data_IF_488232835283
#
_entry.id   IF_488232835283
#
_cell.length_a   1.000
_cell.length_b   1.000
_cell.length_c   1.000
_cell.angle_alpha   90.00
_cell.angle_beta   90.00
_cell.angle_gamma   90.00
#
_symmetry.space_group_name_H-M   'P 1'
#
loop_
_entity.id
_entity.type
_entity.pdbx_description
1 polymer ?
#
# COMPACT_ATOMS: atom_id res chain seq x y z
N UNK A 1 -9.43 4.03 8.05
CA UNK A 1 -8.08 4.16 8.07
C UNK A 1 -7.40 5.38 8.14
N UNK A 2 -6.71 5.78 9.15
CA UNK A 2 -6.40 7.33 8.77
C UNK A 2 -4.96 7.26 7.84
N UNK A 3 -5.53 8.00 6.58
CA UNK A 3 -4.21 8.77 5.45
C UNK A 3 -3.42 10.00 6.08
N UNK A 4 -1.92 9.52 6.79
CA UNK A 4 -1.28 10.91 6.88
C UNK A 4 -1.05 11.82 5.43
N UNK A 5 -1.27 13.33 5.77
CA UNK A 5 -0.69 14.11 5.22
C UNK A 5 0.34 13.46 3.83
N UNK A 6 1.60 13.20 4.47
CA UNK A 6 2.63 12.34 3.79
C UNK A 6 1.76 11.06 2.51
N UNK A 7 1.02 10.61 3.39
CA UNK A 7 -0.01 9.47 2.54
C UNK A 7 -0.73 10.18 1.38
N UNK A 8 -1.41 10.89 1.67
CA UNK A 8 -2.47 12.12 1.29
C UNK A 8 -1.70 12.56 0.01
N UNK A 9 -0.40 13.14 0.12
CA UNK A 9 0.41 13.88 -1.12
C UNK A 9 1.01 12.68 -1.99
N UNK A 10 1.36 11.78 -1.35
CA UNK A 10 2.09 10.32 -2.57
C UNK A 10 1.17 9.95 -3.25
N UNK A 11 -0.58 9.90 -2.90
CA UNK A 11 -1.54 9.57 -3.62
C UNK A 11 -1.97 10.17 -4.83
N UNK A 12 -1.87 11.98 -4.45
CA UNK A 12 -2.14 12.58 -5.41
C UNK A 12 -0.90 12.51 -6.49
N UNK A 13 0.23 12.67 -6.34
CA UNK A 13 1.24 12.65 -7.16
C UNK A 13 1.53 11.56 -7.77
N UNK A 14 1.02 10.58 -7.35
CA UNK A 14 1.08 9.12 -8.66
C UNK A 14 -0.22 8.57 -9.00
N UNK A 15 -1.25 9.79 -8.86
CA UNK A 15 -2.35 9.60 -9.15
C UNK A 15 -3.33 8.03 -8.91
N UNK A 16 -3.06 7.74 -7.58
CA UNK A 16 -3.75 6.44 -6.68
C UNK A 16 -5.08 6.94 -5.67
N UNK A 17 -5.82 6.90 -6.47
CA UNK A 17 -7.31 7.52 -5.83
C UNK A 17 -7.90 6.97 -4.51
N UNK A 18 -8.45 7.67 -3.74
CA UNK A 18 -9.04 6.56 -2.74
C UNK A 18 -9.82 5.40 -3.49
N UNK A 19 -10.79 5.46 -4.21
CA UNK A 19 -11.61 4.58 -4.99
C UNK A 19 -10.52 3.28 -5.30
N UNK A 20 -9.12 3.74 -5.52
CA UNK A 20 -8.15 2.74 -5.77
C UNK A 20 -7.69 2.13 -4.16
N UNK A 21 -7.58 2.76 -3.46
CA UNK A 21 -7.32 2.01 -2.17
C UNK A 21 -8.51 1.33 -1.47
N UNK A 22 -9.71 1.70 -1.45
CA UNK A 22 -10.93 0.97 -1.61
C UNK A 22 -10.46 -0.45 -2.45
N UNK A 23 -10.78 -0.73 -3.51
CA UNK A 23 -10.41 -1.52 -4.40
C UNK A 23 -9.49 -2.43 -4.11
N UNK A 24 -8.51 -1.84 -3.28
CA UNK A 24 -6.58 -2.65 -2.87
C UNK A 24 -7.49 -3.33 -1.67
N UNK A 25 -7.54 -2.70 -0.78
CA UNK A 25 -8.35 -2.71 0.30
C UNK A 25 -9.76 -3.97 0.88
N UNK A 26 -10.09 -4.26 -0.34
CA UNK A 26 -11.39 -5.17 -0.44
C UNK A 26 -11.37 -6.04 -1.17
N UNK A 27 -9.97 -6.18 -2.39
CA UNK A 27 -9.67 -7.33 -2.74
C UNK A 27 -8.62 -8.02 -2.84
N UNK A 28 -8.10 -8.81 -3.51
CA UNK A 28 -6.98 -9.92 -3.17
C UNK A 28 -5.27 -9.29 -3.00
N UNK A 29 -5.29 -8.59 -1.66
CA UNK A 29 -3.86 -7.87 -1.68
C UNK A 29 -3.13 -9.59 -0.77
N UNK A 30 -1.58 -8.83 -1.10
CA UNK A 30 -0.54 -9.80 -0.18
C UNK A 30 -0.03 -8.84 1.06
N UNK A 31 -0.43 -9.16 2.29
CA UNK A 31 0.56 -8.52 3.60
C UNK A 31 1.63 -8.98 3.60
N UNK A 32 2.81 -7.90 3.84
CA UNK A 32 4.19 -8.80 4.41
C UNK A 32 4.82 -7.70 5.24
N UNK A 33 5.55 -8.24 6.08
CA UNK A 33 6.29 -6.87 7.04
C UNK A 33 7.00 -6.46 6.43
N UNK A 34 7.49 -5.19 6.67
CA UNK A 34 8.28 -4.35 5.98
C UNK A 34 9.88 -4.84 6.62
N UNK A 35 10.89 -5.14 5.65
CA UNK A 35 12.05 -5.89 5.49
C UNK A 35 12.99 -4.96 6.32
N UNK A 36 12.56 -3.34 5.82
CA UNK A 36 13.51 -2.14 5.97
C UNK A 36 12.60 -1.58 7.80
N UNK A 37 11.48 -1.83 7.79
CA UNK A 37 11.23 -1.42 9.23
C UNK A 37 10.16 -2.25 9.98
N UNK A 38 10.81 -2.92 11.07
CA UNK A 38 9.70 -4.31 11.42
C UNK A 38 8.42 -3.60 11.63
N UNK A 39 8.16 -2.06 12.24
CA UNK A 39 6.58 -1.76 12.96
C UNK A 39 5.71 -1.72 11.58
N UNK A 40 6.08 -1.74 10.28
CA UNK A 40 5.13 -1.02 9.17
C UNK A 40 5.11 -2.52 8.44
N UNK A 41 3.98 -2.01 7.94
CA UNK A 41 3.19 -3.53 6.96
C UNK A 41 3.15 -2.63 5.96
N UNK A 42 3.23 -3.51 4.57
CA UNK A 42 3.39 -3.83 3.23
C UNK A 42 2.54 -4.62 2.39
N UNK A 43 1.33 -3.84 2.05
CA UNK A 43 0.34 -3.94 1.66
C UNK A 43 -0.05 -4.28 -0.14
N UNK A 44 0.45 -5.48 -0.68
CA UNK A 44 0.69 -4.88 -1.78
C UNK A 44 -0.74 -5.38 -2.94
N UNK A 45 -1.29 -4.94 -4.07
CA UNK A 45 -2.37 -5.37 -4.21
C UNK A 45 -2.85 -4.91 -5.82
N UNK A 46 -3.02 -5.83 -6.87
CA UNK A 46 -3.08 -5.53 -8.36
C UNK A 46 -4.31 -4.28 -8.12
N UNK A 47 -4.44 -3.06 -8.40
CA UNK A 47 -5.29 -2.42 -8.87
C UNK A 47 -5.29 -1.69 -10.36
N UNK A 48 -6.30 -1.19 -11.21
CA UNK A 48 -6.54 -0.62 -12.46
C UNK A 48 -5.38 -1.08 -13.39
N UNK A 49 -4.92 -1.99 -13.74
CA UNK A 49 -3.92 -2.64 -14.48
C UNK A 49 -2.76 -2.77 -13.99
N UNK A 50 -2.34 -2.17 -13.00
CA UNK A 50 -0.64 -2.05 -11.98
C UNK A 50 -0.80 -2.40 -10.53
N UNK A 51 0.55 -2.87 -10.16
CA UNK A 51 0.43 -3.30 -9.03
C UNK A 51 0.77 -2.28 -8.09
N UNK A 52 0.39 -1.80 -6.61
CA UNK A 52 0.40 -1.02 -5.66
C UNK A 52 1.05 -1.95 -4.54
N UNK A 53 1.67 -1.01 -4.06
CA UNK A 53 2.15 -1.15 -2.52
C UNK A 53 2.02 0.03 -1.48
N UNK A 54 0.77 -0.59 -0.68
CA UNK A 54 0.61 0.14 0.42
C UNK A 54 1.22 0.38 1.93
N UNK A 55 2.06 1.49 2.41
CA UNK A 55 2.91 1.07 3.87
C UNK A 55 1.83 1.81 5.29
N UNK A 56 1.61 0.49 6.15
CA UNK A 56 1.00 0.93 6.95
C UNK A 56 1.68 0.63 8.47
N UNK A 57 1.68 1.69 9.03
CA UNK A 57 1.86 1.23 10.36
C UNK A 57 1.60 -0.08 10.70
N UNK A 58 2.02 -0.63 12.05
CA UNK A 58 1.68 -1.72 13.05
C UNK A 58 0.38 -2.10 13.27
N UNK A 59 -0.29 -0.46 13.03
CA UNK A 59 -1.82 -1.08 13.51
C UNK A 59 -2.60 -0.97 12.91
N UNK A 60 -2.01 -1.58 11.71
CA UNK A 60 -3.00 -1.43 9.93
C UNK A 60 -3.94 -0.29 9.95
N UNK A 61 -4.01 0.45 10.34
CA UNK A 61 -5.05 1.76 9.86
C UNK A 61 -4.25 2.43 9.80
N UNK A 62 -3.04 3.07 10.10
CA UNK A 62 -2.24 4.09 9.57
C UNK A 62 -1.81 4.23 8.29
N UNK A 63 -2.24 4.58 7.39
CA UNK A 63 -1.51 4.88 6.28
C UNK A 63 -0.30 5.78 5.95
N UNK A 64 0.90 5.25 5.72
CA UNK A 64 2.59 5.74 5.93
C UNK A 64 2.61 6.54 4.40
N UNK A 65 2.31 5.60 3.53
CA UNK A 65 2.87 5.68 2.07
C UNK A 65 2.07 5.06 1.30
N UNK A 66 1.94 5.47 -0.14
CA UNK A 66 1.59 4.09 -1.30
C UNK A 66 2.75 4.61 -2.04
N UNK A 67 3.14 3.57 -3.15
CA UNK A 67 4.08 3.27 -4.05
C UNK A 67 4.04 2.23 -5.24
N UNK A 68 4.88 1.90 -5.77
CA UNK A 68 3.88 1.30 -6.91
C UNK A 68 4.60 -0.04 -6.35
N UNK A 69 4.65 -1.34 -6.83
CA UNK A 69 5.05 -2.37 -6.13
C UNK A 69 6.53 -2.76 -6.91
N UNK A 70 7.52 -3.32 -5.68
CA UNK A 70 8.44 -3.95 -6.56
C UNK A 70 8.18 -5.58 -6.76
N UNK A 71 8.95 -5.81 -7.56
CA UNK A 71 8.91 -7.44 -8.23
C UNK A 71 8.91 -8.64 -6.97
N UNK A 72 9.75 -8.14 -6.39
CA UNK A 72 10.03 -9.06 -5.17
C UNK A 72 9.19 -9.34 -3.78
N UNK A 73 7.94 -8.14 -4.32
CA UNK A 73 6.85 -7.51 -3.35
C UNK A 73 5.64 -8.64 -3.94
N UNK A 74 5.95 -8.97 -5.04
CA UNK A 74 4.97 -9.46 -6.08
C UNK A 74 4.96 -10.83 -5.94
N UNK A 75 6.38 -11.47 -6.11
CA UNK A 75 6.68 -12.64 -5.59
C UNK A 75 6.63 -12.85 -4.28
N UNK A 76 5.79 -13.78 -3.78
CA UNK A 76 5.61 -14.41 -2.70
C UNK A 76 6.07 -15.70 -3.19
N UNK A 77 6.70 -16.43 -3.61
CA UNK A 77 7.21 -17.89 -3.55
C UNK A 77 7.09 -18.18 -2.15
#
# INVERSE_FOLDING_TARGET
MNITDHAADQMKKRGFTAEMLGKLVKGRYWLKLSPQRKDRYLITGFVDGKWWTVVTEKDLYTMVTVRRAHASEIEGD
#
